data_IF_800834286639
#
_entry.id   IF_800834286639
#
_cell.length_a   1.000
_cell.length_b   1.000
_cell.length_c   1.000
_cell.angle_alpha   90.00
_cell.angle_beta   90.00
_cell.angle_gamma   90.00
#
_symmetry.space_group_name_H-M   'P 1'
#
loop_
_entity.id
_entity.type
_entity.pdbx_description
1 polymer ?
#
# COMPACT_ATOMS: atom_id res chain seq x y z
N UNK A 1 -15.76 17.88 12.13
CA UNK A 1 -14.18 18.57 12.06
C UNK A 1 -13.39 16.94 12.04
N UNK A 2 -12.78 17.12 10.58
CA UNK A 2 -11.93 15.54 10.70
C UNK A 2 -10.55 15.70 11.30
N UNK A 3 -10.02 14.38 11.41
CA UNK A 3 -8.70 14.32 12.34
C UNK A 3 -7.65 15.24 11.29
N UNK A 4 -7.80 15.07 10.14
CA UNK A 4 -6.84 15.96 9.37
C UNK A 4 -7.02 17.26 9.25
N UNK A 5 -8.38 17.87 9.19
CA UNK A 5 -8.25 19.17 9.74
C UNK A 5 -7.92 19.72 10.90
N UNK A 6 -8.03 19.12 12.10
CA UNK A 6 -7.25 19.58 13.09
C UNK A 6 -5.69 19.41 13.18
N UNK A 7 -5.72 17.97 13.00
CA UNK A 7 -3.67 18.49 12.96
C UNK A 7 -3.43 19.56 11.63
N UNK A 8 -4.05 19.64 10.55
CA UNK A 8 -3.31 20.99 9.49
C UNK A 8 -3.47 22.51 10.39
N UNK A 9 -4.88 22.22 11.00
CA UNK A 9 -4.68 23.54 12.19
C UNK A 9 -3.69 23.67 12.65
N UNK A 10 -3.05 22.86 13.41
CA UNK A 10 -2.06 22.91 14.64
C UNK A 10 -1.14 22.80 14.10
N UNK A 11 -0.50 22.50 12.77
CA UNK A 11 0.65 22.58 12.45
C UNK A 11 0.49 23.72 11.25
N UNK A 12 -0.43 24.78 11.26
CA UNK A 12 -0.28 25.41 9.91
C UNK A 12 -0.44 25.00 8.44
N UNK A 13 -0.77 25.97 7.44
CA UNK A 13 -1.12 25.27 6.49
C UNK A 13 0.15 25.33 5.42
N UNK A 14 1.19 26.10 5.45
CA UNK A 14 1.99 26.01 4.80
C UNK A 14 3.36 24.97 5.27
N UNK A 15 3.27 24.70 6.36
CA UNK A 15 3.70 23.39 7.13
C UNK A 15 3.13 21.80 7.16
N UNK A 16 1.70 21.90 6.82
CA UNK A 16 1.23 20.63 6.44
C UNK A 16 1.63 20.43 5.34
N UNK A 17 1.14 21.83 3.83
CA UNK A 17 1.64 21.68 2.73
C UNK A 17 3.18 21.07 2.32
N UNK A 18 4.13 21.49 3.24
CA UNK A 18 5.13 20.69 3.29
C UNK A 18 5.66 20.00 3.45
N UNK A 19 5.06 18.95 4.15
CA UNK A 19 5.63 17.80 5.22
C UNK A 19 4.59 16.56 4.01
N UNK A 20 3.11 17.06 3.13
CA UNK A 20 2.70 16.35 2.58
C UNK A 20 3.85 16.03 1.27
N UNK A 21 3.76 17.31 0.67
CA UNK A 21 4.92 17.02 -0.68
C UNK A 21 6.21 16.21 -0.03
N UNK A 22 6.67 16.63 0.87
CA UNK A 22 7.87 15.74 1.21
C UNK A 22 7.82 14.13 1.08
N UNK A 23 6.31 14.21 2.21
CA UNK A 23 6.01 12.57 2.58
C UNK A 23 5.74 11.83 1.13
N UNK A 24 5.17 12.49 -0.26
CA UNK A 24 4.74 12.40 -1.05
C UNK A 24 5.69 11.59 -1.60
N UNK A 25 6.77 12.88 -2.31
CA UNK A 25 7.78 12.71 -2.71
C UNK A 25 8.75 11.33 -2.17
N UNK A 26 8.91 11.22 -0.88
CA UNK A 26 9.64 10.11 -0.66
C UNK A 26 8.99 8.46 -0.89
N UNK A 27 7.73 8.42 -0.44
CA UNK A 27 6.47 7.29 -0.74
C UNK A 27 6.94 6.95 -2.66
N UNK A 28 7.10 7.57 -3.12
CA UNK A 28 7.28 7.53 -4.83
C UNK A 28 8.58 7.35 -5.03
N UNK A 29 9.58 7.70 -4.53
CA UNK A 29 10.98 6.88 -4.91
C UNK A 29 11.21 5.99 -4.28
N UNK A 30 10.77 5.81 -3.34
CA UNK A 30 10.69 4.09 -2.52
C UNK A 30 9.91 3.49 -3.38
N UNK A 31 8.92 3.45 -4.07
CA UNK A 31 8.12 2.67 -4.74
C UNK A 31 9.22 2.47 -5.78
N UNK A 32 9.18 3.18 -6.84
CA UNK A 32 10.06 3.02 -7.83
C UNK A 32 11.54 1.91 -7.30
N UNK A 33 12.11 2.06 -6.14
CA UNK A 33 13.04 1.58 -6.07
C UNK A 33 12.68 0.23 -5.78
N UNK A 34 11.53 -0.10 -5.49
CA UNK A 34 10.99 -1.17 -4.51
C UNK A 34 10.50 -2.57 -6.17
N UNK A 35 10.35 -1.82 -7.02
CA UNK A 35 9.52 -2.05 -8.36
C UNK A 35 10.59 -2.20 -8.54
N UNK A 36 11.75 -1.55 -9.29
CA UNK A 36 12.71 -1.41 -9.75
C UNK A 36 13.88 -3.13 -9.31
N UNK A 37 13.70 -3.03 -7.83
CA UNK A 37 14.43 -4.30 -7.70
C UNK A 37 13.37 -5.76 -7.91
N UNK A 38 11.98 -5.23 -7.89
CA UNK A 38 11.25 -6.59 -8.19
C UNK A 38 11.54 -6.99 -9.55
N UNK A 39 11.12 -6.26 -10.53
CA UNK A 39 11.67 -6.08 -12.44
C UNK A 39 12.92 -6.98 -12.43
N UNK A 40 14.02 -6.74 -11.58
CA UNK A 40 15.36 -7.18 -11.56
C UNK A 40 16.04 -5.68 -12.73
N UNK A 41 15.33 -4.72 -12.27
CA UNK A 41 16.53 -3.73 -13.79
C UNK A 41 16.79 -2.61 -12.63
N UNK A 42 17.86 -1.85 -12.98
CA UNK A 42 18.64 -0.70 -12.11
C UNK A 42 17.73 0.04 -11.65
N UNK A 43 18.13 0.25 -9.92
CA UNK A 43 16.95 1.25 -9.13
C UNK A 43 17.62 2.48 -9.24
N UNK A 44 16.59 3.52 -9.40
CA UNK A 44 16.86 4.90 -9.66
C UNK A 44 18.13 5.45 -8.51
N UNK A 45 19.43 6.41 -9.27
CA UNK A 45 20.31 6.88 -9.08
C UNK A 45 19.96 8.13 -8.43
N UNK A 46 20.23 8.61 -7.04
CA UNK A 46 20.29 10.10 -7.26
C UNK A 46 20.83 10.65 -5.89
N UNK A 47 21.44 11.93 -5.90
CA UNK A 47 22.20 12.25 -5.09
C UNK A 47 21.77 12.97 -4.06
N UNK A 48 20.56 13.48 -3.86
CA UNK A 48 19.46 14.20 -3.01
C UNK A 48 19.27 13.74 -1.84
N UNK A 49 18.88 14.54 -0.79
CA UNK A 49 18.24 13.42 0.35
C UNK A 49 17.18 12.87 0.26
N UNK A 50 16.05 12.88 -0.54
CA UNK A 50 15.14 12.23 -0.88
C UNK A 50 15.66 11.09 -1.68
N UNK A 51 16.62 11.10 -2.41
CA UNK A 51 16.79 9.64 -3.29
C UNK A 51 17.54 8.83 -2.48
N UNK A 52 18.99 9.56 -1.47
CA UNK A 52 19.32 8.58 -0.41
C UNK A 52 18.44 7.55 0.93
N UNK A 53 17.80 8.71 1.30
CA UNK A 53 16.58 8.18 2.23
C UNK A 53 15.70 7.36 1.31
N UNK A 54 14.85 7.35 0.11
CA UNK A 54 14.17 6.01 -0.68
C UNK A 54 14.92 5.08 -0.33
N UNK A 55 16.44 4.91 -1.42
CA UNK A 55 16.94 3.80 -1.39
C UNK A 55 17.27 3.29 -0.17
N UNK A 56 17.65 3.93 1.12
CA UNK A 56 17.60 3.23 2.43
C UNK A 56 16.44 2.60 3.19
N UNK A 57 15.16 3.26 2.80
CA UNK A 57 13.88 2.23 3.51
C UNK A 57 13.72 1.54 2.44
N UNK A 58 13.84 1.90 1.20
CA UNK A 58 13.67 0.40 0.01
C UNK A 58 14.41 -0.70 0.64
N UNK A 59 15.54 -0.93 0.92
CA UNK A 59 16.75 -1.55 1.58
C UNK A 59 16.23 -2.53 2.52
N UNK A 60 15.71 -1.39 3.43
CA UNK A 60 14.77 -2.22 4.37
C UNK A 60 14.06 -2.83 4.20
N UNK A 61 12.97 -2.36 3.43
CA UNK A 61 11.76 -3.54 3.25
C UNK A 61 12.77 -4.93 2.25
N UNK A 62 13.70 -4.98 1.24
CA UNK A 62 13.55 -5.44 0.76
C UNK A 62 14.26 -6.72 1.57
N UNK A 63 15.15 -6.38 2.73
CA UNK A 63 15.79 -7.36 3.68
C UNK A 63 15.32 -8.12 4.53
N UNK A 64 13.99 -7.37 4.71
CA UNK A 64 13.20 -8.15 5.49
C UNK A 64 11.54 -8.42 5.11
N UNK A 65 11.55 -8.07 4.32
CA UNK A 65 9.79 -8.11 3.46
C UNK A 65 10.22 -8.85 2.44
N UNK A 66 10.96 -9.32 1.59
CA UNK A 66 11.12 -10.46 0.54
C UNK A 66 11.23 -11.48 0.29
N UNK A 67 11.80 -12.08 1.80
CA UNK A 67 12.44 -13.38 1.56
C UNK A 67 11.56 -14.42 2.16
N UNK A 68 9.96 -13.82 1.64
CA UNK A 68 8.89 -15.12 2.16
C UNK A 68 7.92 -15.15 1.15
N UNK A 69 8.55 -13.87 0.01
CA UNK A 69 7.99 -13.80 -1.04
C UNK A 69 8.31 -15.13 -2.29
N UNK A 70 7.30 -15.58 -2.70
CA UNK A 70 7.75 -16.87 -3.85
C UNK A 70 7.51 -16.45 -5.28
N UNK A 71 6.82 -15.81 -5.33
CA UNK A 71 6.93 -15.44 -6.48
C UNK A 71 5.74 -13.82 -6.60
N UNK A 72 6.08 -13.07 -7.70
CA UNK A 72 5.29 -11.72 -8.10
C UNK A 72 4.40 -11.87 -9.18
N UNK A 73 3.26 -12.06 -9.61
CA UNK A 73 2.34 -12.11 -10.26
C UNK A 73 2.26 -10.73 -11.26
N UNK A 74 1.81 -9.84 -10.55
CA UNK A 74 2.62 -8.21 -11.24
C UNK A 74 2.70 -6.92 -9.99
N UNK A 75 3.04 -5.66 -10.54
CA UNK A 75 3.72 -4.80 -10.21
C UNK A 75 3.03 -3.70 -10.47
N UNK A 76 3.24 -2.57 -9.84
CA UNK A 76 2.16 -1.69 -10.14
C UNK A 76 1.18 -1.74 -11.04
N UNK A 77 0.42 -2.95 -10.84
CA UNK A 77 -0.48 -3.80 -12.02
C UNK A 77 -2.05 -2.32 -11.54
N UNK A 78 -2.32 -2.20 -12.86
CA UNK A 78 -3.68 -1.56 -12.90
C UNK A 78 -4.70 -2.90 -13.13
N UNK A 79 -5.69 -2.71 -12.04
CA UNK A 79 -7.11 -3.58 -11.73
C UNK A 79 -8.17 -3.18 -12.20
N UNK A 80 -9.51 -3.46 -11.91
CA UNK A 80 -11.19 -3.34 -12.31
C UNK A 80 -11.79 -4.29 -11.98
N UNK A 81 -11.99 -3.72 -11.22
CA UNK A 81 -14.09 -4.79 -11.06
C UNK A 81 -14.72 -3.77 -12.14
N UNK A 82 -15.36 -4.53 -13.24
CA UNK A 82 -16.06 -4.04 -14.06
C UNK A 82 -17.23 -3.33 -14.03
N UNK A 83 -17.34 -1.95 -14.16
CA UNK A 83 -18.55 -1.22 -13.80
C UNK A 83 -18.76 -0.57 -12.44
N UNK A 84 -17.56 -1.33 -11.42
CA UNK A 84 -17.71 -0.52 -10.76
C UNK A 84 -16.28 0.06 -10.12
N UNK A 85 -15.33 0.04 -10.20
CA UNK A 85 -14.14 0.77 -9.72
C UNK A 85 -12.70 0.41 -10.52
N UNK A 86 -12.07 0.68 -10.66
CA UNK A 86 -10.34 0.73 -11.08
C UNK A 86 -9.46 1.20 -10.09
N UNK A 87 -8.04 0.65 -9.91
CA UNK A 87 -7.04 1.45 -9.43
C UNK A 87 -5.87 0.45 -9.48
N UNK A 88 -4.69 1.07 -8.98
CA UNK A 88 -3.95 -0.07 -9.04
C UNK A 88 -2.86 -0.41 -8.07
N UNK A 89 -2.80 -1.44 -8.15
CA UNK A 89 -2.06 -2.54 -7.05
C UNK A 89 -0.77 -2.23 -6.73
N UNK A 90 0.23 -2.01 -5.71
CA UNK A 90 1.29 -2.25 -5.63
C UNK A 90 2.12 -3.27 -6.19
N UNK A 91 1.48 -4.07 -5.62
CA UNK A 91 2.49 -5.76 -5.84
C UNK A 91 0.86 -7.07 -5.68
N UNK A 92 0.48 -7.40 -6.47
CA UNK A 92 0.23 -9.21 -6.51
C UNK A 92 1.16 -10.28 -6.41
N UNK A 93 1.09 -10.83 -5.79
CA UNK A 93 2.48 -12.15 -5.32
C UNK A 93 1.85 -13.01 -4.32
N UNK A 94 2.75 -14.21 -4.16
CA UNK A 94 2.26 -15.51 -3.53
C UNK A 94 3.42 -15.29 -2.64
N UNK A 95 2.91 -15.01 -1.09
CA UNK A 95 3.97 -14.92 0.10
C UNK A 95 3.67 -16.13 1.39
N UNK A 96 4.77 -17.09 1.35
CA UNK A 96 4.60 -17.87 2.01
C UNK A 96 3.60 -19.18 1.52
N UNK A 97 3.87 -19.41 0.17
CA UNK A 97 3.02 -20.26 -0.36
C UNK A 97 1.15 -19.64 -0.15
N UNK A 98 0.96 -18.80 0.00
CA UNK A 98 -0.90 -18.33 -0.42
C UNK A 98 -0.80 -16.89 -1.11
N UNK A 99 -1.52 -16.59 -2.19
CA UNK A 99 -1.42 -15.19 -2.91
C UNK A 99 -2.07 -14.39 -2.10
N UNK A 100 -1.50 -12.36 -2.59
CA UNK A 100 -1.89 -11.65 -1.30
C UNK A 100 -1.91 -10.67 -2.45
N UNK A 101 -2.51 -9.82 -2.02
CA UNK A 101 -2.18 -7.87 -2.09
C UNK A 101 -1.49 -7.50 -1.52
N UNK A 102 0.12 -7.46 -1.96
CA UNK A 102 0.82 -6.34 -1.15
C UNK A 102 0.57 -4.80 -1.37
N UNK A 103 0.88 -4.46 -0.29
CA UNK A 103 1.19 -2.69 -0.28
C UNK A 103 1.87 -2.27 0.21
N UNK A 104 3.21 -1.81 -0.18
CA UNK A 104 4.10 -0.79 0.33
C UNK A 104 4.02 0.95 1.06
N UNK A 105 4.02 0.97 2.13
CA UNK A 105 3.94 1.86 2.70
C UNK A 105 5.50 2.89 3.07
N UNK A 106 5.36 4.38 3.31
CA UNK A 106 6.56 4.91 4.40
C UNK A 106 5.51 5.60 5.50
N UNK A 107 6.32 5.29 6.31
CA UNK A 107 5.35 6.35 7.01
C UNK A 107 6.43 7.21 8.51
N UNK A 108 5.63 8.70 8.68
CA UNK A 108 6.72 9.46 9.79
C UNK A 108 6.47 8.50 11.00
N UNK A 109 5.45 7.97 11.44
CA UNK A 109 5.56 7.02 13.02
C UNK A 109 5.33 5.69 12.28
N UNK A 110 5.73 4.85 13.61
CA UNK A 110 4.98 3.37 13.63
C UNK A 110 3.64 3.25 13.47
N UNK A 111 3.03 2.61 13.32
CA UNK A 111 1.77 2.08 13.16
C UNK A 111 1.15 0.80 14.06
N UNK A 112 0.35 0.91 14.94
CA UNK A 112 -0.23 -0.39 14.97
C UNK A 112 -1.30 -0.81 13.99
N UNK A 113 -2.07 -2.25 14.18
CA UNK A 113 -2.73 -2.59 13.42
C UNK A 113 -4.74 -2.22 13.16
N UNK A 114 -4.75 -1.66 14.55
CA UNK A 114 -6.27 -1.29 14.35
C UNK A 114 -6.11 0.00 13.51
N UNK A 115 -4.84 0.78 13.64
CA UNK A 115 -4.54 2.00 12.68
C UNK A 115 -4.57 1.93 11.23
N UNK A 116 -4.78 1.49 10.56
CA UNK A 116 -4.26 0.88 9.32
C UNK A 116 -5.13 0.26 8.59
N UNK A 117 -6.65 -0.17 9.20
CA UNK A 117 -7.85 -0.86 8.37
C UNK A 117 -8.06 -0.41 7.13
N UNK A 118 -7.91 0.88 6.55
CA UNK A 118 -8.33 1.58 5.34
C UNK A 118 -7.08 0.89 4.35
N UNK A 119 -5.84 0.73 4.44
CA UNK A 119 -5.31 0.07 4.34
C UNK A 119 -5.27 -1.70 4.11
N UNK A 120 -6.11 -2.38 4.53
CA UNK A 120 -6.78 -3.77 4.45
C UNK A 120 -7.87 -3.67 3.75
N UNK A 121 -8.65 -2.41 3.74
CA UNK A 121 -9.71 -2.48 2.50
C UNK A 121 -9.24 -1.92 1.47
N UNK A 122 -8.48 -1.24 1.37
CA UNK A 122 -7.47 -0.78 0.02
C UNK A 122 -7.08 -2.11 -0.75
N UNK A 123 -6.39 -3.25 0.16
CA UNK A 123 -6.02 -4.66 -0.30
C UNK A 123 -6.89 -5.44 -0.72
N UNK A 124 -8.37 -5.62 -0.03
CA UNK A 124 -9.78 -6.14 -0.50
C UNK A 124 -10.51 -5.98 -1.51
N UNK A 125 -10.58 -4.43 -2.34
CA UNK A 125 -10.69 -3.83 -3.38
C UNK A 125 -9.82 -4.64 -4.33
N UNK A 126 -8.68 -3.97 -4.34
CA UNK A 126 -7.73 -4.48 -5.60
C UNK A 126 -7.74 -6.64 -5.76
N UNK A 127 -7.89 -6.72 -4.18
CA UNK A 127 -8.18 -8.98 -4.74
C UNK A 127 -9.63 -9.02 -4.77
N UNK A 128 -10.44 -8.46 -4.68
CA UNK A 128 -11.90 -8.64 -5.77
C UNK A 128 -11.98 -7.94 -7.04
N UNK A 129 -11.49 -6.73 -7.26
CA UNK A 129 -10.83 -6.60 -8.88
C UNK A 129 -10.26 -7.77 -9.71
N UNK A 130 -9.34 -8.44 -8.87
CA UNK A 130 -8.36 -9.16 -9.61
C UNK A 130 -9.27 -10.91 -9.67
N UNK A 131 -9.64 -11.18 -8.66
CA UNK A 131 -10.46 -12.61 -8.65
C UNK A 131 -11.15 -12.39 -9.57
N UNK A 132 -12.04 -11.22 -9.82
CA UNK A 132 -13.38 -10.85 -10.83
C UNK A 132 -12.33 -11.06 -12.40
N UNK A 133 -11.28 -10.55 -12.74
CA UNK A 133 -10.71 -10.31 -13.84
C UNK A 133 -10.17 -11.33 -14.68
N UNK A 134 -9.30 -12.19 -13.18
CA UNK A 134 -8.62 -13.04 -13.52
C UNK A 134 -9.23 -14.79 -12.98
N UNK A 135 -9.84 -14.60 -12.48
CA UNK A 135 -11.06 -15.99 -11.86
C UNK A 135 -10.01 -16.90 -11.03
N UNK A 136 -8.93 -16.00 -9.94
CA UNK A 136 -8.35 -16.15 -8.85
C UNK A 136 -9.37 -15.97 -7.41
N UNK A 137 -8.46 -16.61 -6.37
CA UNK A 137 -8.93 -16.38 -5.30
C UNK A 137 -8.12 -16.10 -3.90
N UNK A 138 -8.03 -14.83 -4.13
CA UNK A 138 -7.18 -14.05 -3.21
C UNK A 138 -7.87 -13.66 -1.71
N UNK A 139 -7.49 -13.98 -0.79
CA UNK A 139 -8.40 -13.96 0.39
C UNK A 139 -6.94 -13.19 1.34
N UNK A 140 -6.31 -12.38 1.26
CA UNK A 140 -5.15 -11.86 1.94
C UNK A 140 -5.00 -10.56 1.39
N UNK A 141 -4.03 -9.73 2.33
CA UNK A 141 -3.68 -8.80 2.31
C UNK A 141 -2.39 -8.44 3.23
N UNK A 142 -1.14 -8.19 2.70
CA UNK A 142 0.01 -7.89 3.58
C UNK A 142 1.08 -6.50 2.94
N UNK A 143 0.78 -5.86 4.23
CA UNK A 143 1.09 -4.32 4.48
C UNK A 143 2.25 -4.11 4.46
N UNK A 144 3.45 -3.90 4.16
CA UNK A 144 4.88 -3.67 4.45
C UNK A 144 4.94 -1.85 4.57
N UNK A 145 5.88 -1.78 6.07
CA UNK A 145 5.83 -0.19 6.64
C UNK A 145 7.26 -0.34 6.59
N UNK A 146 7.58 0.83 6.42
CA UNK A 146 9.06 1.39 6.79
C UNK A 146 8.41 3.08 7.59
N UNK A 147 9.04 2.68 8.37
CA UNK A 147 9.22 4.16 9.17
C UNK A 147 10.02 5.32 8.55
N UNK A 148 10.06 6.54 8.59
CA UNK A 148 11.19 7.52 8.21
C UNK A 148 12.49 7.07 8.85
N UNK A 149 12.45 6.69 10.52
CA UNK A 149 13.50 6.34 11.06
C UNK A 149 13.79 4.81 11.23
N UNK A 150 13.85 3.99 9.70
CA UNK A 150 13.92 3.03 8.88
C UNK A 150 13.64 1.42 10.13
N UNK A 151 12.22 1.72 11.01
CA UNK A 151 11.95 0.75 11.89
C UNK A 151 10.60 -0.05 11.03
N UNK A 152 10.84 -1.14 10.62
CA UNK A 152 9.98 -2.60 9.48
C UNK A 152 8.66 -2.50 10.29
N UNK A 153 8.28 -2.72 10.17
CA UNK A 153 6.52 -3.81 10.26
C UNK A 153 5.92 -4.10 9.01
N UNK A 154 5.63 -5.38 8.98
CA UNK A 154 4.87 -6.16 8.32
C UNK A 154 3.31 -6.73 8.91
N UNK A 155 1.94 -6.70 8.17
CA UNK A 155 0.54 -6.97 8.70
C UNK A 155 0.53 -7.75 7.89
N UNK A 156 0.39 -9.45 7.96
CA UNK A 156 -0.94 -10.13 7.64
C UNK A 156 -2.02 -9.87 7.85
N UNK A 157 -2.95 -10.05 6.94
CA UNK A 157 -4.49 -10.18 7.06
C UNK A 157 -4.81 -11.53 6.49
N UNK A 158 -5.75 -12.39 6.72
CA UNK A 158 -6.38 -13.50 5.95
C UNK A 158 -7.09 -14.45 6.49
N UNK A 159 -8.29 -14.73 5.02
CA UNK A 159 -9.34 -15.52 5.49
C UNK A 159 -10.58 -15.02 5.96
N UNK A 160 -11.30 -14.96 6.96
CA UNK A 160 -12.47 -14.78 8.10
C UNK A 160 -11.79 -13.25 8.31
N UNK A 161 -10.72 -12.91 9.12
CA UNK A 161 -10.27 -11.30 9.17
C UNK A 161 -10.52 -10.81 7.66
N UNK A 162 -9.70 -11.10 6.96
CA UNK A 162 -9.87 -10.67 5.55
C UNK A 162 -11.02 -10.37 4.66
N UNK A 163 -12.21 -11.07 5.08
CA UNK A 163 -13.56 -10.96 4.63
C UNK A 163 -13.98 -9.75 5.49
N UNK A 164 -13.58 -9.52 6.68
CA UNK A 164 -14.20 -8.57 7.29
C UNK A 164 -13.51 -6.95 6.54
N UNK A 165 -13.07 -6.81 5.96
CA UNK A 165 -12.44 -5.83 5.30
C UNK A 165 -12.82 -5.85 3.36
N UNK A 166 -12.94 -6.80 3.25
CA UNK A 166 -13.77 -7.11 1.67
C UNK A 166 -15.39 -6.47 2.12
N UNK A 167 -16.26 -6.83 3.23
CA UNK A 167 -17.31 -6.58 3.64
C UNK A 167 -17.56 -5.17 3.89
N UNK A 168 -16.23 -4.26 4.38
CA UNK A 168 -16.11 -3.08 4.85
C UNK A 168 -15.67 -2.23 3.38
N UNK A 169 -15.08 -2.31 1.99
CA UNK A 169 -15.06 -2.00 0.71
C UNK A 169 -16.44 -1.80 0.77
N UNK A 170 -17.24 -3.12 -0.17
CA UNK A 170 -18.51 -3.27 -0.49
C UNK A 170 -19.39 -2.29 -0.11
N UNK A 171 -19.47 -2.31 1.36
CA UNK A 171 -20.03 -0.69 2.25
C UNK A 171 -19.81 0.76 1.53
N UNK A 172 -18.71 0.71 0.95
CA UNK A 172 -18.08 1.85 0.95
C UNK A 172 -18.43 2.27 -0.82
N UNK A 173 -18.12 0.93 -1.27
CA UNK A 173 -18.75 0.98 -2.92
C UNK A 173 -20.08 1.44 -2.66
N UNK A 174 -21.08 0.44 -1.77
CA UNK A 174 -22.37 0.98 -1.72
C UNK A 174 -22.68 2.11 -2.19
N UNK A 175 -22.37 2.59 -0.36
CA UNK A 175 -22.65 4.13 -0.39
C UNK A 175 -22.13 5.46 -1.15
N UNK A 176 -21.29 4.96 -1.76
CA UNK A 176 -21.03 5.60 -2.95
C UNK A 176 -21.65 6.12 -4.35
N UNK A 177 -22.26 4.70 -4.62
CA UNK A 177 -23.39 4.35 -5.97
C UNK A 177 -24.46 4.99 -5.71
N UNK A 178 -25.08 5.08 -4.15
CA UNK A 178 -25.83 5.61 -3.68
C UNK A 178 -26.16 7.11 -3.35
N UNK A 179 -25.00 7.80 -2.92
CA UNK A 179 -25.18 9.09 -3.08
C UNK A 179 -24.88 9.79 -4.33
N UNK A 180 -24.32 9.24 -5.35
CA UNK A 180 -24.08 9.71 -6.90
C UNK A 180 -25.53 9.32 -7.85
N UNK A 181 -26.45 8.88 -7.25
CA UNK A 181 -27.58 8.89 -7.51
C UNK A 181 -28.78 10.32 -7.49
#
# INVERSE_FOLDING_TARGET
>A
MTGLNAWKKRVGKAEAQRIVTESANLGTVTHKHLESYIEGVERPAGTNQVYQQAKELSDIIIDNGMSKINEVWGIEQGLCFPNLYAGTADMVCVYDGIPVIGDFKTSRKVKKKEWIEDYFVQCAAYALAHNEVYGTDIQAGLILIVSHSGEYQQFLVKNGEFKKYTDMWLDKVEAFYKATK
#
